data_IF_830063938890
#
_entry.id   IF_830063938890
#
_cell.length_a   1.000
_cell.length_b   1.000
_cell.length_c   1.000
_cell.angle_alpha   90.00
_cell.angle_beta   90.00
_cell.angle_gamma   90.00
#
_symmetry.space_group_name_H-M   'P 1'
#
loop_
_entity.id
_entity.type
_entity.pdbx_description
1 polymer ?
#
# COMPACT_ATOMS: atom_id res chain seq x y z
N UNK A 1 -26.75 -20.54 -3.55
CA UNK A 1 -25.79 -19.35 -3.26
C UNK A 1 -24.26 -19.53 -4.12
N UNK A 2 -24.42 -18.91 -5.20
CA UNK A 2 -22.73 -19.41 -5.81
C UNK A 2 -21.90 -18.51 -4.82
N UNK A 3 -21.00 -19.24 -4.87
CA UNK A 3 -19.55 -19.28 -3.45
C UNK A 3 -18.51 -18.51 -4.17
N UNK A 4 -18.64 -17.47 -4.23
CA UNK A 4 -17.58 -16.43 -5.40
C UNK A 4 -16.22 -16.38 -4.20
N UNK A 5 -15.49 -16.99 -5.12
CA UNK A 5 -13.69 -17.37 -4.88
C UNK A 5 -12.73 -16.09 -5.48
N UNK A 6 -12.46 -14.99 -4.58
CA UNK A 6 -11.86 -14.06 -4.81
C UNK A 6 -10.04 -14.64 -4.58
N UNK A 7 -9.22 -14.70 -5.64
CA UNK A 7 -7.96 -14.82 -5.55
C UNK A 7 -7.27 -12.88 -5.28
N UNK A 8 -6.66 -13.27 -4.17
CA UNK A 8 -6.09 -11.76 -3.83
C UNK A 8 -4.65 -11.56 -4.72
N UNK A 9 -4.56 -10.80 -5.37
CA UNK A 9 -3.01 -10.59 -6.09
C UNK A 9 -2.04 -10.24 -4.96
N UNK A 10 -0.76 -11.15 -5.63
CA UNK A 10 0.40 -11.02 -4.71
C UNK A 10 0.62 -9.19 -4.74
N UNK A 11 1.49 -8.93 -3.77
CA UNK A 11 2.05 -7.34 -4.22
C UNK A 11 3.39 -7.13 -4.69
N UNK A 12 3.76 -6.49 -5.76
CA UNK A 12 4.70 -6.13 -6.32
C UNK A 12 5.84 -6.03 -5.52
N UNK A 13 6.95 -6.53 -6.14
CA UNK A 13 8.26 -6.83 -5.51
C UNK A 13 8.76 -5.43 -5.26
N UNK A 14 9.78 -5.14 -4.31
CA UNK A 14 9.78 -3.46 -4.10
C UNK A 14 11.05 -3.87 -4.70
N UNK A 15 11.44 -2.23 -5.19
CA UNK A 15 12.98 -2.11 -6.13
C UNK A 15 14.24 -2.33 -5.25
N UNK A 16 14.69 -3.19 -6.49
CA UNK A 16 16.25 -3.58 -5.54
C UNK A 16 16.57 -2.53 -4.68
N UNK A 17 17.46 -2.67 -3.53
CA UNK A 17 18.21 -1.74 -2.52
C UNK A 17 19.89 -1.47 -3.44
N UNK A 18 19.83 -0.32 -4.24
CA UNK A 18 20.56 0.32 -4.40
C UNK A 18 21.70 1.05 -3.68
N UNK A 19 22.93 0.16 -3.32
CA UNK A 19 24.02 0.38 -2.74
C UNK A 19 24.16 1.97 -2.81
N UNK A 20 24.01 2.79 -2.07
CA UNK A 20 24.72 4.26 -2.39
C UNK A 20 26.05 4.17 -1.58
N UNK A 21 27.31 4.38 -2.89
CA UNK A 21 27.88 4.38 -2.39
C UNK A 21 28.54 5.56 -1.49
N UNK A 22 29.36 5.14 0.21
CA UNK A 22 29.22 5.68 0.62
C UNK A 22 30.39 7.19 0.54
N UNK A 23 31.03 7.06 -0.41
CA UNK A 23 31.47 8.06 -1.21
C UNK A 23 30.46 8.80 -1.93
N UNK A 24 29.99 8.36 -2.22
CA UNK A 24 28.92 9.80 -2.71
C UNK A 24 27.98 10.46 -2.47
N UNK A 25 27.72 9.98 -1.39
CA UNK A 25 27.16 10.26 0.01
C UNK A 25 27.82 11.48 1.03
N UNK A 26 29.44 10.92 0.72
CA UNK A 26 30.18 12.17 1.06
C UNK A 26 30.72 13.39 0.13
N UNK A 27 31.01 13.32 -1.57
CA UNK A 27 31.30 13.85 -2.05
C UNK A 27 30.55 15.37 -1.80
N UNK A 28 29.50 15.36 -1.76
CA UNK A 28 28.70 17.13 -1.33
C UNK A 28 29.24 17.99 0.03
N UNK A 29 29.44 16.98 0.71
CA UNK A 29 30.09 17.47 2.03
C UNK A 29 31.31 17.94 1.84
N UNK A 30 32.09 17.03 1.29
CA UNK A 30 33.71 17.28 0.55
C UNK A 30 34.20 18.57 -0.01
N UNK A 31 32.79 18.58 -0.95
CA UNK A 31 32.78 19.67 -1.88
C UNK A 31 32.53 21.32 -1.11
N UNK A 32 31.64 21.33 -0.21
CA UNK A 32 31.52 22.07 0.11
C UNK A 32 32.90 22.61 1.59
N UNK A 33 33.29 21.49 2.33
CA UNK A 33 34.29 21.79 2.99
C UNK A 33 35.78 22.10 2.32
N UNK A 34 35.75 22.07 0.43
CA UNK A 34 36.90 22.55 -0.41
C UNK A 34 36.17 24.06 -0.38
N UNK A 35 35.06 24.20 -0.95
CA UNK A 35 34.72 25.84 -0.97
C UNK A 35 35.12 26.46 0.03
N UNK A 36 34.50 25.90 1.06
CA UNK A 36 35.03 26.76 2.44
C UNK A 36 36.24 27.28 3.20
N UNK A 37 36.99 26.20 2.90
CA UNK A 37 38.83 25.97 2.75
C UNK A 37 39.31 27.31 1.71
N UNK A 38 39.19 26.79 0.37
CA UNK A 38 39.39 28.15 -0.30
C UNK A 38 39.07 29.65 -0.28
N UNK A 39 37.95 29.52 0.41
CA UNK A 39 37.66 30.91 0.72
C UNK A 39 37.96 31.49 1.52
N UNK A 40 38.16 30.87 3.11
CA UNK A 40 39.98 30.94 3.70
C UNK A 40 40.86 30.90 4.17
N UNK A 41 41.05 30.46 2.72
CA UNK A 41 42.69 30.86 2.05
C UNK A 41 42.46 32.14 1.12
N UNK A 42 41.84 32.33 0.47
CA UNK A 42 41.86 33.68 -0.23
C UNK A 42 41.72 35.21 0.32
N UNK A 43 40.97 35.06 1.80
CA UNK A 43 40.67 35.94 2.78
C UNK A 43 42.44 35.92 3.40
N UNK A 44 42.88 34.82 3.80
CA UNK A 44 44.16 35.09 4.70
C UNK A 44 45.31 34.95 4.25
N UNK A 45 45.36 34.87 2.79
CA UNK A 45 47.03 34.79 2.15
C UNK A 45 46.93 36.09 1.83
N UNK A 46 48.34 37.05 2.32
CA UNK A 46 48.40 38.01 1.40
C UNK A 46 49.46 38.13 0.02
N UNK A 47 49.51 36.92 -0.21
CA UNK A 47 50.31 36.20 -1.55
C UNK A 47 49.71 36.98 -2.52
N UNK A 48 50.11 37.44 -3.86
CA UNK A 48 49.31 38.11 -4.88
C UNK A 48 49.06 37.23 -5.54
N UNK A 49 49.45 35.91 -6.16
CA UNK A 49 49.06 34.74 -6.91
C UNK A 49 47.72 34.29 -6.05
N UNK A 50 47.45 34.68 -4.76
CA UNK A 50 46.02 33.91 -4.32
C UNK A 50 45.11 34.90 -3.92
N UNK A 51 45.00 36.59 -4.66
CA UNK A 51 44.29 37.44 -4.47
C UNK A 51 43.95 37.85 -6.13
N UNK A 52 44.39 36.63 -6.95
CA UNK A 52 43.61 36.75 -8.27
C UNK A 52 41.94 36.30 -8.46
N UNK A 53 41.14 36.98 -8.75
CA UNK A 53 39.80 36.78 -9.28
C UNK A 53 39.44 35.49 -9.83
N UNK A 54 40.51 35.24 -10.50
CA UNK A 54 40.41 33.50 -11.15
C UNK A 54 40.30 32.63 -10.15
N UNK A 55 40.98 32.89 -8.90
CA UNK A 55 40.91 32.02 -7.38
C UNK A 55 39.50 31.63 -7.12
N UNK A 56 38.41 32.65 -7.38
CA UNK A 56 37.11 32.67 -6.43
C UNK A 56 36.20 32.53 -7.64
N UNK A 57 36.78 32.18 -8.86
CA UNK A 57 35.62 32.03 -10.02
C UNK A 57 35.64 30.07 -9.71
N UNK A 58 36.52 29.56 -9.12
CA UNK A 58 36.44 27.64 -9.44
C UNK A 58 35.15 27.12 -8.26
N UNK A 59 35.62 28.16 -6.99
CA UNK A 59 34.14 28.00 -5.90
C UNK A 59 32.90 28.61 -6.57
N UNK A 60 32.74 29.55 -7.23
CA UNK A 60 31.30 30.19 -7.69
C UNK A 60 30.84 28.95 -8.43
N UNK A 61 31.48 28.46 -9.25
CA UNK A 61 30.89 27.56 -10.32
C UNK A 61 30.62 26.40 -9.83
N UNK A 62 31.29 25.68 -8.98
CA UNK A 62 30.84 24.57 -8.12
C UNK A 62 29.64 24.95 -7.23
N UNK A 63 29.85 25.94 -6.43
CA UNK A 63 28.49 26.56 -6.24
C UNK A 63 27.13 26.79 -7.12
N UNK A 64 27.18 27.10 -8.34
CA UNK A 64 25.89 27.13 -9.05
C UNK A 64 25.94 25.75 -9.46
N UNK A 65 27.11 24.66 -9.67
CA UNK A 65 26.58 23.62 -10.11
C UNK A 65 25.86 22.38 -9.12
N UNK A 66 26.32 22.92 -7.58
CA UNK A 66 25.60 22.37 -6.64
C UNK A 66 24.40 22.80 -6.42
N UNK A 67 23.71 24.07 -6.66
CA UNK A 67 22.44 24.65 -6.25
C UNK A 67 21.73 23.64 -7.67
N UNK A 68 22.37 23.83 -9.22
CA UNK A 68 21.88 23.46 -10.30
C UNK A 68 21.32 22.08 -10.15
N UNK A 69 22.52 21.34 -9.01
CA UNK A 69 21.90 19.75 -8.95
C UNK A 69 21.16 19.61 -7.65
N UNK A 70 21.25 20.27 -7.04
CA UNK A 70 20.02 20.34 -5.82
C UNK A 70 18.39 20.52 -6.14
N UNK A 71 18.62 21.58 -7.47
CA UNK A 71 17.34 22.02 -7.99
C UNK A 71 16.63 20.78 -9.09
N UNK A 72 17.41 19.96 -10.13
CA UNK A 72 17.42 19.68 -10.51
C UNK A 72 17.44 17.63 -10.23
N UNK A 73 18.33 17.37 -9.47
CA UNK A 73 18.54 15.96 -8.63
C UNK A 73 17.62 15.41 -7.31
N UNK A 74 17.23 16.77 -6.66
CA UNK A 74 16.43 17.07 -5.67
C UNK A 74 14.96 16.25 -6.06
N UNK A 75 14.61 16.55 -7.35
CA UNK A 75 13.64 16.29 -8.58
C UNK A 75 13.29 14.81 -8.96
N UNK A 76 14.64 14.29 -9.51
CA UNK A 76 14.71 12.37 -9.66
C UNK A 76 14.09 11.83 -8.80
N UNK A 77 12.98 10.75 -9.63
CA UNK A 77 12.33 10.30 -8.97
C UNK A 77 13.12 9.14 -7.96
N UNK A 78 13.20 10.12 -6.58
CA UNK A 78 13.82 9.70 -5.52
C UNK A 78 13.44 7.89 -5.26
N UNK A 79 13.70 6.75 -4.91
CA UNK A 79 13.72 5.39 -4.92
C UNK A 79 12.58 5.46 -3.71
N UNK A 80 12.26 6.30 -2.75
CA UNK A 80 11.40 6.28 -1.94
C UNK A 80 9.91 7.01 -2.09
N UNK A 81 9.72 7.59 -3.28
CA UNK A 81 9.06 8.26 -4.15
C UNK A 81 7.87 7.01 -4.95
N UNK A 82 8.60 6.51 -5.50
CA UNK A 82 8.36 5.57 -6.29
C UNK A 82 7.94 3.90 -5.45
N UNK A 83 8.57 3.61 -5.02
CA UNK A 83 8.30 2.94 -3.54
C UNK A 83 6.88 3.10 -2.84
N UNK A 84 6.81 4.39 -2.63
CA UNK A 84 5.20 5.14 -1.71
C UNK A 84 4.25 4.81 -2.82
N UNK A 85 4.36 4.76 -4.45
CA UNK A 85 3.37 5.20 -5.14
C UNK A 85 3.03 3.27 -5.49
N UNK A 86 3.95 2.68 -5.54
CA UNK A 86 3.78 0.89 -5.41
C UNK A 86 2.64 0.84 -4.34
N UNK A 87 3.40 0.92 -3.09
CA UNK A 87 2.64 0.55 -2.03
C UNK A 87 0.99 1.46 -1.95
N UNK A 88 0.87 2.59 -2.45
CA UNK A 88 -0.28 3.30 -2.33
C UNK A 88 -1.29 2.67 -3.05
N UNK A 89 -0.78 2.16 -5.05
CA UNK A 89 -1.46 1.98 -5.49
C UNK A 89 -1.97 0.06 -5.19
N UNK A 90 -1.19 -0.90 -4.49
CA UNK A 90 -1.66 -1.72 -4.01
C UNK A 90 -2.34 -1.89 -2.72
N UNK A 91 -1.99 -0.44 -1.92
CA UNK A 91 -3.17 0.06 -0.93
C UNK A 91 -4.52 0.43 -1.08
N UNK A 92 -4.86 1.07 -2.72
CA UNK A 92 -5.78 1.31 -3.18
C UNK A 92 -6.96 -0.12 -3.44
N UNK A 93 -5.95 -1.17 -3.79
CA UNK A 93 -6.45 -2.31 -4.60
C UNK A 93 -7.07 -3.57 -3.35
N UNK A 94 -6.05 -2.96 -2.59
CA UNK A 94 -7.04 -3.60 -0.86
C UNK A 94 -8.08 -3.19 -0.60
N UNK A 95 -8.21 -1.75 -0.69
CA UNK A 95 -9.29 -1.10 -0.31
C UNK A 95 -10.67 -1.19 -1.40
N UNK A 96 -10.53 -1.13 -1.92
CA UNK A 96 -11.16 -1.58 -3.38
C UNK A 96 -11.46 -2.98 -3.12
N UNK A 97 -11.15 -3.93 -3.06
CA UNK A 97 -11.75 -5.45 -2.74
C UNK A 97 -12.43 -5.62 -0.98
N UNK A 98 -11.72 -4.99 0.00
CA UNK A 98 -12.63 -5.04 1.24
C UNK A 98 -13.75 -4.03 0.77
N UNK A 99 -13.97 -3.27 0.21
CA UNK A 99 -15.55 -2.64 -0.44
C UNK A 99 -16.50 -3.48 -0.72
N UNK A 100 -15.56 -4.57 -1.95
CA UNK A 100 -16.30 -5.69 -2.71
C UNK A 100 -16.89 -6.75 -1.66
N UNK A 101 -16.10 -7.30 -0.50
CA UNK A 101 -16.18 -8.01 0.34
C UNK A 101 -17.10 -7.78 1.18
N UNK A 102 -17.50 -6.54 1.76
CA UNK A 102 -18.41 -5.82 2.21
C UNK A 102 -19.94 -5.61 1.89
N UNK A 103 -19.75 -5.62 0.85
CA UNK A 103 -21.38 -5.81 -0.24
C UNK A 103 -21.42 -6.83 -0.19
N UNK A 104 -20.44 -7.95 -0.55
CA UNK A 104 -20.91 -9.67 -0.59
C UNK A 104 -21.67 -9.56 0.63
N UNK A 105 -20.88 -9.64 1.87
CA UNK A 105 -21.45 -9.76 3.40
C UNK A 105 -22.95 -9.05 3.34
N UNK A 106 -23.11 -8.12 2.96
CA UNK A 106 -24.54 -7.31 3.49
C UNK A 106 -25.73 -7.92 2.45
N UNK A 107 -25.10 -8.34 1.28
CA UNK A 107 -26.07 -9.21 0.78
C UNK A 107 -26.26 -10.52 0.95
N UNK A 108 -25.24 -11.55 1.54
CA UNK A 108 -25.09 -12.39 2.63
C UNK A 108 -26.43 -12.35 3.81
N UNK A 109 -26.00 -10.98 4.25
CA UNK A 109 -27.06 -11.28 5.29
C UNK A 109 -28.58 -10.81 5.39
N UNK A 110 -28.38 -9.61 3.77
CA UNK A 110 -30.19 -9.85 3.55
C UNK A 110 -30.84 -11.03 3.02
N UNK A 111 -29.97 -11.94 2.30
CA UNK A 111 -30.42 -12.78 1.86
C UNK A 111 -31.12 -14.16 3.29
N UNK A 112 -30.11 -14.10 3.70
CA UNK A 112 -30.28 -15.14 5.05
C UNK A 112 -31.57 -14.72 5.89
N UNK A 113 -31.61 -13.41 5.94
CA UNK A 113 -32.68 -12.46 7.13
C UNK A 113 -33.86 -12.49 6.29
N UNK A 114 -34.08 -12.47 4.45
CA UNK A 114 -35.18 -12.89 3.57
C UNK A 114 -35.70 -14.49 3.74
N UNK A 115 -34.75 -15.38 3.88
CA UNK A 115 -35.24 -16.85 4.00
C UNK A 115 -35.59 -16.82 5.54
N UNK A 116 -34.37 -16.40 6.69
CA UNK A 116 -34.98 -16.65 8.01
C UNK A 116 -35.39 -15.51 8.77
N UNK A 117 -36.58 -15.50 8.34
CA UNK A 117 -37.04 -13.71 9.17
C UNK A 117 -37.05 -13.51 10.63
N UNK A 118 -37.00 -12.80 11.21
CA UNK A 118 -37.61 -12.62 12.73
C UNK A 118 -38.65 -13.29 13.15
N UNK A 119 -38.11 -14.16 14.31
CA UNK A 119 -39.91 -14.94 14.82
C UNK A 119 -41.01 -13.94 14.68
N UNK A 120 -40.80 -12.98 15.78
CA UNK A 120 -41.89 -11.79 15.40
C UNK A 120 -42.62 -10.94 14.32
N UNK A 121 -41.80 -11.23 13.03
CA UNK A 121 -42.44 -11.10 11.56
C UNK A 121 -43.15 -12.36 10.93
N UNK A 122 -43.13 -13.57 11.64
CA UNK A 122 -43.48 -14.93 10.69
C UNK A 122 -44.63 -14.97 9.95
N UNK A 123 -45.74 -13.88 11.09
CA UNK A 123 -47.27 -13.68 10.96
C UNK A 123 -47.78 -12.96 9.59
N UNK A 124 -46.50 -12.38 9.09
CA UNK A 124 -46.77 -11.68 7.87
C UNK A 124 -46.57 -12.70 6.59
N UNK A 125 -45.72 -13.49 6.93
CA UNK A 125 -45.62 -14.84 5.81
C UNK A 125 -46.45 -15.73 5.76
N UNK A 126 -47.35 -15.83 7.07
CA UNK A 126 -48.06 -16.90 7.05
C UNK A 126 -49.28 -16.40 6.61
N UNK A 127 -49.81 -16.43 5.30
CA UNK A 127 -50.60 -15.78 4.60
C UNK A 127 -50.55 -15.54 3.40
N UNK A 128 -49.09 -15.03 2.51
CA UNK A 128 -48.79 -14.69 1.85
C UNK A 128 -47.82 -15.84 0.97
N UNK A 129 -47.70 -15.25 -0.42
CA UNK A 129 -46.85 -16.34 -1.63
C UNK A 129 -46.22 -16.73 -1.03
N UNK A 130 -45.29 -16.29 0.49
CA UNK A 130 -44.11 -16.71 0.55
C UNK A 130 -44.39 -18.19 1.43
N UNK A 131 -45.70 -18.57 1.75
CA UNK A 131 -46.38 -19.29 2.33
C UNK A 131 -45.63 -20.53 1.63
N UNK A 132 -45.11 -21.48 2.49
CA UNK A 132 -44.82 -22.60 1.96
C UNK A 132 -44.06 -22.52 0.24
N UNK A 133 -43.16 -22.33 0.28
CA UNK A 133 -42.03 -21.70 -1.44
C UNK A 133 -40.78 -22.71 -0.72
N UNK A 134 -40.33 -23.21 0.76
CA UNK A 134 -39.54 -24.58 0.34
C UNK A 134 -40.13 -25.55 -0.08
N UNK A 135 -39.88 -26.14 -0.79
CA UNK A 135 -40.11 -28.22 -1.73
C UNK A 135 -39.09 -28.77 -0.73
N UNK A 136 -39.02 -30.02 -1.10
CA UNK A 136 -37.87 -31.17 -0.61
C UNK A 136 -36.70 -30.74 -1.68
N UNK A 137 -36.80 -30.19 -3.30
CA UNK A 137 -35.79 -29.62 -3.62
C UNK A 137 -34.97 -28.65 -3.40
N UNK A 138 -35.62 -27.92 -2.54
CA UNK A 138 -34.94 -26.33 -1.98
C UNK A 138 -33.49 -26.60 -1.46
N UNK A 139 -32.76 -25.88 -1.59
CA UNK A 139 -31.44 -25.66 -0.76
C UNK A 139 -31.36 -26.02 0.86
N UNK A 140 -32.21 -24.72 1.44
CA UNK A 140 -32.59 -24.82 2.31
C UNK A 140 -34.15 -25.26 3.06
N UNK A 141 -34.58 -26.70 2.23
CA UNK A 141 -35.29 -27.42 2.93
C UNK A 141 -35.24 -28.34 4.23
N UNK A 142 -35.96 -28.07 5.21
CA UNK A 142 -35.94 -28.34 6.31
C UNK A 142 -35.06 -27.27 7.60
N UNK A 143 -34.37 -26.14 7.10
CA UNK A 143 -33.48 -25.35 7.81
C UNK A 143 -34.22 -24.31 8.35
N UNK A 144 -34.02 -24.35 10.21
CA UNK A 144 -34.81 -23.77 10.60
C UNK A 144 -33.69 -22.82 11.75
N UNK A 145 -34.20 -21.40 11.75
CA UNK A 145 -33.52 -20.32 12.36
C UNK A 145 -33.75 -20.59 13.91
N UNK A 146 -32.38 -20.83 14.53
CA UNK A 146 -32.09 -21.02 16.20
C UNK A 146 -31.53 -19.68 16.71
N UNK A 147 -31.38 -18.69 16.21
CA UNK A 147 -30.49 -17.74 16.88
C UNK A 147 -29.99 -16.54 15.48
N UNK A 148 -28.79 -15.59 16.79
CA UNK A 148 -27.84 -14.85 15.60
C UNK A 148 -26.70 -15.21 16.16
N UNK A 149 -25.74 -15.11 15.03
CA UNK A 149 -24.35 -15.57 15.31
C UNK A 149 -23.43 -15.04 14.21
N UNK A 150 -22.15 -15.57 14.31
CA UNK A 150 -21.35 -15.10 13.28
C UNK A 150 -21.72 -16.40 12.71
N UNK A 151 -21.04 -16.40 11.40
CA UNK A 151 -21.52 -17.37 9.87
C UNK A 151 -20.72 -17.32 8.84
N UNK A 152 -19.77 -18.06 8.27
CA UNK A 152 -18.38 -18.04 7.53
C UNK A 152 -18.96 -17.25 6.50
N UNK A 153 -18.16 -16.71 5.13
CA UNK A 153 -19.02 -15.55 4.28
C UNK A 153 -18.87 -16.54 3.30
N UNK A 154 -20.02 -16.16 2.27
CA UNK A 154 -20.34 -16.96 1.19
C UNK A 154 -19.50 -16.84 0.40
N UNK A 155 -18.51 -15.73 0.51
CA UNK A 155 -17.06 -15.49 -0.68
C UNK A 155 -16.25 -15.84 0.30
N UNK A 156 -14.86 -17.14 -0.45
CA UNK A 156 -13.89 -17.24 0.13
C UNK A 156 -12.65 -16.27 -0.46
N UNK A 157 -11.84 -15.78 0.24
CA UNK A 157 -10.59 -14.81 0.46
C UNK A 157 -9.61 -15.88 0.19
N UNK A 158 -9.13 -16.05 -1.48
CA UNK A 158 -7.84 -16.91 -0.90
C UNK A 158 -6.58 -16.14 -1.17
N UNK A 159 -5.79 -15.95 0.08
CA UNK A 159 -4.20 -15.48 -0.12
C UNK A 159 -3.36 -15.62 -1.25
N UNK A 160 -2.69 -14.52 -1.52
CA UNK A 160 -1.44 -15.38 -2.45
C UNK A 160 -0.34 -15.94 -2.04
N UNK A 161 0.47 -16.64 -2.81
CA UNK A 161 1.51 -17.22 -2.14
C UNK A 161 2.27 -15.99 -2.21
N UNK A 162 3.03 -15.64 -1.16
CA UNK A 162 3.97 -14.41 -0.84
C UNK A 162 5.33 -15.28 -0.84
N UNK A 163 5.69 -16.32 -1.04
CA UNK A 163 7.39 -16.46 -1.22
C UNK A 163 7.73 -16.65 0.19
N UNK A 164 9.31 -16.24 0.02
CA UNK A 164 9.78 -16.34 1.21
C UNK A 164 9.81 -14.70 1.73
N UNK A 165 9.90 -14.39 2.74
CA UNK A 165 10.05 -13.23 3.47
C UNK A 165 10.56 -12.08 3.24
N UNK A 166 11.86 -12.80 2.71
CA UNK A 166 13.22 -11.79 3.12
C UNK A 166 13.34 -10.62 2.19
N UNK A 167 12.42 -10.67 1.04
CA UNK A 167 12.60 -9.56 0.20
C UNK A 167 11.26 -9.21 -0.44
N UNK A 168 10.22 -9.04 0.66
CA UNK A 168 8.83 -8.85 0.58
C UNK A 168 8.22 -7.30 1.28
N UNK A 169 7.92 -6.18 0.40
CA UNK A 169 7.41 -4.93 1.65
C UNK A 169 6.66 -5.63 2.92
N UNK A 170 7.26 -5.39 3.72
CA UNK A 170 5.93 -5.38 4.87
C UNK A 170 5.19 -4.92 5.52
N UNK A 171 5.12 -3.39 4.65
CA UNK A 171 3.58 -3.01 4.39
C UNK A 171 2.70 -3.20 3.96
N UNK A 172 2.98 -3.80 2.25
CA UNK A 172 1.73 -4.39 1.78
C UNK A 172 1.79 -6.27 1.93
N UNK A 173 2.35 -6.84 2.51
CA UNK A 173 2.46 -8.08 3.21
C UNK A 173 1.83 -8.27 4.51
N UNK A 174 1.92 -7.26 5.44
CA UNK A 174 0.69 -6.82 6.84
C UNK A 174 -0.28 -6.36 6.53
N UNK A 175 -0.82 -5.89 5.66
CA UNK A 175 -1.57 -5.16 4.65
C UNK A 175 -2.54 -6.55 4.00
N UNK A 176 -1.96 -7.47 3.45
CA UNK A 176 -3.08 -8.48 3.13
C UNK A 176 -3.24 -9.40 4.02
N UNK A 177 -2.17 -10.16 5.36
CA UNK A 177 -2.41 -11.18 5.92
C UNK A 177 -3.41 -10.64 6.78
N UNK A 178 -3.67 -8.99 7.24
CA UNK A 178 -5.13 -8.38 7.96
C UNK A 178 -5.82 -8.41 7.13
N UNK A 179 -6.03 -8.48 5.89
CA UNK A 179 -7.57 -8.17 4.71
C UNK A 179 -7.73 -9.65 5.11
N UNK A 180 -7.40 -10.82 4.98
CA UNK A 180 -7.23 -12.40 5.00
C UNK A 180 -7.70 -12.68 6.42
N UNK A 181 -7.05 -12.31 7.52
CA UNK A 181 -7.84 -12.59 8.84
C UNK A 181 -9.20 -12.04 9.00
N UNK A 182 -9.32 -10.64 9.02
CA UNK A 182 -10.61 -10.10 8.97
C UNK A 182 -11.69 -10.51 8.18
N UNK A 183 -11.37 -11.40 6.96
CA UNK A 183 -12.53 -12.05 5.97
C UNK A 183 -12.73 -13.44 6.49
N UNK A 184 -11.23 -14.25 6.33
CA UNK A 184 -11.27 -15.34 6.62
C UNK A 184 -12.60 -16.09 7.27
#
# INVERSE_FOLDING_TARGET
>A
METGRIVIDAPPDPPAPVTVNPVARLLPVAMIAAMGGMTVLYLTSTDSATRSPMFLFFPAMMLVSLIGSLVHGGRGPGRGGELHSQRAEYLRYLDTLDGALATAADEQHRSLHHAHPHPAALWTVAGGQRRWERAEDHPDFCAVRVGIGEQPSATTVVAPDLGTDDDADPVTTGAVRRLVHNRA
#
